data_IF_291256759170
#
_entry.id   IF_291256759170
#
_cell.length_a   1.000
_cell.length_b   1.000
_cell.length_c   1.000
_cell.angle_alpha   90.00
_cell.angle_beta   90.00
_cell.angle_gamma   90.00
#
_symmetry.space_group_name_H-M   'P 1'
#
loop_
_entity.id
_entity.type
_entity.pdbx_description
1 polymer ?
#
# COMPACT_ATOMS: atom_id res chain seq x y z
N UNK A 1 -3.55 30.26 -27.62
CA UNK A 1 -3.51 28.82 -27.65
C UNK A 1 -2.86 28.58 -25.99
N UNK A 2 -4.13 27.82 -24.99
CA UNK A 2 -3.75 27.76 -23.88
C UNK A 2 -1.76 27.23 -23.39
N UNK A 3 -1.38 27.64 -22.60
CA UNK A 3 -0.07 27.07 -22.13
C UNK A 3 -0.48 25.73 -21.74
N UNK A 4 0.38 24.65 -21.92
CA UNK A 4 0.33 23.05 -21.69
C UNK A 4 0.32 23.38 -19.68
N UNK A 5 -0.46 22.59 -19.11
CA UNK A 5 -0.14 22.71 -17.74
C UNK A 5 0.81 21.94 -17.46
N UNK A 6 2.07 21.02 -17.97
CA UNK A 6 3.18 20.36 -18.09
C UNK A 6 4.36 21.21 -17.60
N UNK A 7 4.11 22.50 -17.61
CA UNK A 7 5.22 23.88 -17.81
C UNK A 7 4.84 24.46 -16.37
N UNK A 8 4.07 24.14 -14.99
CA UNK A 8 3.64 24.69 -14.21
C UNK A 8 4.35 24.06 -13.13
N UNK A 9 5.77 24.92 -12.65
CA UNK A 9 6.10 23.94 -11.14
C UNK A 9 5.77 25.61 -10.04
N UNK A 10 5.74 25.25 -9.02
CA UNK A 10 6.00 23.54 -8.28
C UNK A 10 4.16 23.04 -8.00
N UNK A 11 4.40 22.60 -8.21
CA UNK A 11 3.13 21.34 -8.15
C UNK A 11 2.85 21.38 -6.18
N UNK A 12 1.62 21.77 -5.24
CA UNK A 12 1.79 21.91 -4.24
C UNK A 12 1.32 20.31 -3.44
N UNK A 13 1.44 20.16 -2.55
CA UNK A 13 0.60 19.12 -1.46
C UNK A 13 -0.48 19.50 -1.11
N UNK A 14 -1.36 18.82 -0.49
CA UNK A 14 -2.51 18.74 0.08
C UNK A 14 -2.40 19.83 1.19
N UNK A 15 -1.12 19.79 2.09
CA UNK A 15 -0.59 20.30 3.32
C UNK A 15 -0.56 21.28 2.67
N UNK A 16 0.33 21.98 1.99
CA UNK A 16 0.53 23.11 1.22
C UNK A 16 -0.51 24.20 0.62
N UNK A 17 -1.52 23.20 0.14
CA UNK A 17 -2.13 23.68 -0.19
C UNK A 17 -3.35 24.65 0.96
N UNK A 18 -3.39 23.55 1.88
CA UNK A 18 -4.45 24.34 3.22
C UNK A 18 -3.79 24.74 4.66
N UNK A 19 -2.22 25.46 3.86
CA UNK A 19 -1.81 26.59 4.69
C UNK A 19 -1.39 27.53 3.81
N UNK A 20 -2.15 27.49 2.76
CA UNK A 20 -1.80 28.94 1.59
C UNK A 20 -3.11 29.99 2.52
N UNK A 21 -3.42 31.56 2.13
CA UNK A 21 -4.10 32.41 2.71
C UNK A 21 -5.33 31.99 2.65
N UNK A 22 -5.88 31.78 3.74
CA UNK A 22 -7.46 32.25 4.19
C UNK A 22 -8.76 32.76 3.41
N UNK A 23 -7.52 33.83 3.66
CA UNK A 23 -8.18 34.93 2.80
C UNK A 23 -8.72 35.18 1.23
N UNK A 24 -9.00 33.75 0.70
CA UNK A 24 -8.79 33.07 -0.59
C UNK A 24 -8.69 33.94 -1.44
N UNK A 25 -8.21 33.15 -2.70
CA UNK A 25 -7.78 34.01 -4.12
C UNK A 25 -6.76 33.65 -4.57
N UNK A 26 -6.09 32.82 -3.67
CA UNK A 26 -4.76 32.27 -4.40
C UNK A 26 -4.61 31.30 -5.45
N UNK A 27 -4.13 30.92 -6.40
CA UNK A 27 -3.94 30.25 -7.41
C UNK A 27 -3.11 29.07 -7.05
N UNK A 28 -3.09 27.45 -7.06
CA UNK A 28 -2.67 26.85 -6.62
C UNK A 28 -2.50 25.26 -7.88
N UNK A 29 -1.43 25.02 -8.55
CA UNK A 29 -1.53 24.23 -9.11
C UNK A 29 -0.91 22.51 -8.29
N UNK A 30 -1.67 21.76 -8.58
CA UNK A 30 -1.39 20.51 -7.62
C UNK A 30 -1.58 19.19 -8.72
N UNK A 31 -0.66 18.00 -8.29
CA UNK A 31 -0.91 16.30 -8.43
C UNK A 31 -2.07 15.76 -7.82
N UNK A 32 -2.70 15.35 -8.31
CA UNK A 32 -3.38 14.35 -6.69
C UNK A 32 -4.50 13.60 -7.87
N UNK A 33 -4.94 12.63 -6.27
CA UNK A 33 -5.29 11.26 -7.17
C UNK A 33 -6.92 11.19 -6.86
N UNK A 34 -7.29 11.05 -7.60
CA UNK A 34 -9.24 11.07 -7.53
C UNK A 34 -9.41 9.98 -6.67
N UNK A 35 -10.00 10.13 -5.06
CA UNK A 35 -10.21 9.09 -4.54
C UNK A 35 -12.06 8.75 -4.51
N UNK A 36 -12.83 9.50 -5.37
CA UNK A 36 -14.09 9.54 -5.24
C UNK A 36 -14.83 10.41 -5.90
N UNK A 37 -15.80 9.94 -6.80
CA UNK A 37 -16.55 11.05 -7.46
C UNK A 37 -18.37 10.85 -7.05
N UNK A 38 -18.90 11.98 -7.03
CA UNK A 38 -20.12 11.20 -6.68
C UNK A 38 -21.30 12.67 -7.15
N UNK A 39 -21.98 12.36 -8.16
CA UNK A 39 -23.00 13.44 -8.94
C UNK A 39 -24.25 13.48 -7.61
N UNK A 40 -23.91 14.93 -7.31
CA UNK A 40 -25.52 15.30 -6.52
C UNK A 40 -26.37 16.10 -7.11
N UNK A 41 -27.69 16.58 -6.80
CA UNK A 41 -28.03 17.18 -7.07
C UNK A 41 -27.62 18.55 -6.23
N UNK A 42 -28.35 19.58 -7.09
CA UNK A 42 -28.15 20.95 -6.75
C UNK A 42 -30.35 21.51 -6.06
N UNK A 43 -30.21 22.34 -5.56
CA UNK A 43 -31.31 22.86 -4.90
C UNK A 43 -32.27 23.45 -5.81
N UNK A 44 -31.24 23.87 -7.30
CA UNK A 44 -32.00 24.40 -8.45
C UNK A 44 -32.24 23.31 -9.12
N UNK A 45 -32.09 22.18 -8.68
CA UNK A 45 -32.26 21.13 -9.69
C UNK A 45 -31.36 20.26 -10.92
N UNK A 46 -30.64 21.28 -11.28
CA UNK A 46 -28.99 21.01 -11.92
C UNK A 46 -27.82 19.78 -10.98
N UNK A 47 -27.58 19.32 -11.66
CA UNK A 47 -26.20 18.29 -11.03
C UNK A 47 -24.79 19.06 -10.57
N UNK A 48 -23.98 18.43 -9.86
CA UNK A 48 -23.09 18.42 -9.40
C UNK A 48 -21.88 17.39 -9.22
N UNK A 49 -20.95 17.51 -9.50
CA UNK A 49 -19.76 16.51 -8.86
C UNK A 49 -19.00 17.06 -7.83
N UNK A 50 -19.32 16.02 -6.62
CA UNK A 50 -18.16 16.16 -5.65
C UNK A 50 -17.11 15.45 -5.59
N UNK A 51 -15.66 16.12 -5.90
CA UNK A 51 -14.72 15.15 -6.37
C UNK A 51 -13.53 15.22 -5.36
N UNK A 52 -13.36 14.12 -4.81
CA UNK A 52 -12.74 14.29 -3.44
C UNK A 52 -11.19 14.11 -4.17
N UNK A 53 -10.01 14.70 -3.91
CA UNK A 53 -9.32 14.79 -4.20
C UNK A 53 -8.34 14.45 -3.23
N UNK A 54 -6.93 13.62 -3.44
CA UNK A 54 -6.06 12.88 -2.26
C UNK A 54 -4.56 13.14 -2.64
N UNK A 55 -3.72 13.57 -1.81
CA UNK A 55 -2.46 12.88 -1.87
C UNK A 55 -1.77 12.51 -0.85
N UNK A 56 -0.78 12.15 0.04
CA UNK A 56 0.03 11.15 0.64
C UNK A 56 -0.32 12.06 1.87
N UNK A 57 -0.61 13.42 1.62
CA UNK A 57 -0.15 14.67 2.95
C UNK A 57 -1.87 15.35 3.60
N UNK A 58 -3.02 14.90 2.66
CA UNK A 58 -4.16 14.66 3.11
C UNK A 58 -5.24 14.49 1.78
N UNK A 59 -6.24 15.37 2.36
CA UNK A 59 -7.62 15.24 1.15
C UNK A 59 -8.31 16.56 0.85
N UNK A 60 -9.13 16.82 -0.19
CA UNK A 60 -9.99 17.68 -0.07
C UNK A 60 -10.99 17.23 -0.93
N UNK A 61 -12.54 18.05 -0.72
CA UNK A 61 -13.47 18.19 -1.72
C UNK A 61 -13.55 19.08 -2.30
N UNK A 62 -13.61 19.02 -3.86
CA UNK A 62 -14.00 20.35 -4.93
C UNK A 62 -15.25 19.75 -5.41
N UNK A 63 -16.18 21.25 -5.49
CA UNK A 63 -17.34 20.79 -6.31
C UNK A 63 -17.46 21.31 -7.70
N UNK A 64 -17.45 20.49 -8.63
CA UNK A 64 -17.65 20.65 -9.95
C UNK A 64 -19.32 20.96 -10.58
N UNK A 65 -19.66 22.23 -10.99
CA UNK A 65 -20.99 22.25 -11.44
C UNK A 65 -20.92 22.02 -12.91
N UNK A 66 -22.21 21.84 -12.83
CA UNK A 66 -22.21 21.33 -14.86
C UNK A 66 -22.36 22.77 -15.84
N UNK A 67 -21.95 23.90 -15.41
CA UNK A 67 -21.49 25.13 -15.51
C UNK A 67 -20.10 25.12 -15.99
N UNK A 68 -19.38 24.18 -15.56
CA UNK A 68 -17.51 24.03 -15.00
C UNK A 68 -17.40 23.42 -16.52
N UNK A 69 -16.32 23.79 -17.42
CA UNK A 69 -15.48 22.86 -18.86
C UNK A 69 -14.99 21.90 -18.04
N UNK A 70 -14.54 21.50 -16.76
CA UNK A 70 -14.65 20.07 -16.45
C UNK A 70 -15.14 19.27 -15.78
N UNK A 71 -16.61 19.52 -15.72
CA UNK A 71 -17.40 18.64 -15.18
C UNK A 71 -17.42 17.75 -16.02
N UNK A 72 -18.01 17.77 -17.43
CA UNK A 72 -17.95 16.10 -18.35
C UNK A 72 -16.50 15.21 -18.40
N UNK A 73 -15.17 16.29 -18.03
CA UNK A 73 -14.44 15.79 -17.61
C UNK A 73 -14.23 14.59 -16.63
N UNK A 74 -14.43 15.30 -15.79
CA UNK A 74 -14.76 14.64 -14.38
C UNK A 74 -15.86 13.25 -14.27
N UNK A 75 -16.74 13.71 -14.85
CA UNK A 75 -18.35 12.84 -15.59
C UNK A 75 -17.52 11.52 -15.87
N UNK A 76 -16.69 11.59 -16.91
CA UNK A 76 -16.14 10.67 -17.83
C UNK A 76 -14.89 9.70 -16.95
N UNK A 77 -14.49 10.59 -16.25
CA UNK A 77 -13.10 9.28 -15.11
C UNK A 77 -13.58 8.59 -14.34
N UNK A 78 -12.74 8.06 -14.14
CA UNK A 78 -12.96 6.54 -12.93
C UNK A 78 -12.35 6.85 -11.20
N UNK A 79 -12.57 6.63 -10.64
CA UNK A 79 -11.83 6.59 -9.01
C UNK A 79 -10.30 5.80 -9.15
N UNK A 80 -9.67 6.60 -8.48
CA UNK A 80 -8.20 6.02 -8.92
C UNK A 80 -7.30 6.62 -10.32
N UNK A 81 -7.48 7.24 -10.90
CA UNK A 81 -6.94 8.55 -11.90
C UNK A 81 -6.21 9.68 -11.05
N UNK A 82 -5.17 9.45 -11.77
CA UNK A 82 -4.12 10.91 -11.44
C UNK A 82 -4.66 12.10 -12.24
N UNK A 83 -5.01 13.09 -11.09
CA UNK A 83 -5.32 14.34 -12.07
C UNK A 83 -4.36 15.36 -11.89
N UNK A 84 -3.72 16.65 -12.87
CA UNK A 84 -3.31 17.55 -12.23
C UNK A 84 -4.38 18.84 -12.52
N UNK A 85 -4.10 19.50 -11.71
CA UNK A 85 -5.33 20.46 -11.52
C UNK A 85 -4.60 21.72 -11.37
N UNK A 86 -5.79 22.71 -11.60
CA UNK A 86 -5.29 24.35 -11.88
C UNK A 86 -6.49 24.46 -10.47
N UNK A 87 -6.56 25.44 -9.17
CA UNK A 87 -7.75 25.59 -8.64
C UNK A 87 -7.26 26.75 -7.86
N UNK A 88 -8.28 27.83 -7.60
CA UNK A 88 -8.21 29.04 -6.68
C UNK A 88 -8.80 28.38 -5.40
N UNK A 89 -7.91 29.30 -4.25
CA UNK A 89 -8.21 29.20 -2.92
C UNK A 89 -9.49 29.23 -2.10
N UNK A 90 -10.59 28.76 -1.77
CA UNK A 90 -11.81 28.83 -1.74
C UNK A 90 -12.54 28.31 -0.14
N UNK A 91 -13.75 28.50 0.27
CA UNK A 91 -13.92 28.22 1.55
C UNK A 91 -15.29 27.81 1.19
N UNK A 92 -15.99 27.30 1.56
CA UNK A 92 -17.63 26.72 1.50
C UNK A 92 -18.24 26.51 3.15
N UNK A 93 -18.62 27.11 3.95
CA UNK A 93 -18.93 27.03 5.67
C UNK A 93 -18.14 26.15 5.67
N UNK A 94 -17.15 27.61 6.10
CA UNK A 94 -15.27 27.53 6.68
C UNK A 94 -15.19 26.14 6.37
N UNK A 95 -15.13 24.98 5.19
CA UNK A 95 -14.78 24.18 5.27
C UNK A 95 -13.52 24.50 3.82
N UNK A 96 -12.72 23.91 3.36
CA UNK A 96 -11.57 24.30 2.45
C UNK A 96 -12.76 23.41 1.26
N UNK A 97 -13.02 24.30 0.47
CA UNK A 97 -13.30 23.76 -1.09
C UNK A 97 -13.16 24.55 -2.06
N UNK A 98 -12.25 24.27 -2.84
CA UNK A 98 -11.47 25.53 -3.77
C UNK A 98 -12.54 25.45 -4.80
N UNK A 99 -11.79 26.22 -5.55
CA UNK A 99 -12.90 26.54 -7.18
C UNK A 99 -12.17 25.91 -8.32
N UNK A 100 -12.22 25.03 -8.62
CA UNK A 100 -11.85 24.52 -10.15
C UNK A 100 -11.72 25.43 -11.07
N UNK A 101 -10.33 25.35 -11.83
CA UNK A 101 -10.18 26.17 -12.71
C UNK A 101 -10.03 25.49 -14.10
N UNK A 102 -8.97 24.54 -14.10
CA UNK A 102 -8.71 23.22 -14.85
C UNK A 102 -8.51 22.07 -14.55
N UNK A 103 -8.27 21.50 -14.98
CA UNK A 103 -8.21 19.58 -14.84
C UNK A 103 -7.81 19.38 -16.04
N UNK A 104 -6.95 18.12 -16.38
CA UNK A 104 -6.39 17.22 -16.85
C UNK A 104 -5.62 15.65 -16.31
N UNK A 105 -6.03 14.85 -16.88
CA UNK A 105 -5.69 13.34 -16.64
C UNK A 105 -4.15 13.56 -17.04
N UNK A 106 -3.51 12.59 -15.48
CA UNK A 106 -2.51 12.34 -15.98
C UNK A 106 -1.87 10.84 -16.39
N UNK A 107 -1.34 10.67 -17.63
CA UNK A 107 -1.46 8.82 -17.65
C UNK A 107 -0.75 8.21 -16.70
N UNK A 108 -0.11 6.59 -16.72
CA UNK A 108 0.21 6.07 -16.12
C UNK A 108 1.86 5.89 -16.60
N UNK A 109 1.61 6.74 -17.43
CA UNK A 109 3.08 6.38 -18.46
C UNK A 109 4.10 7.97 -18.30
N UNK A 110 2.91 8.39 -18.24
CA UNK A 110 3.51 10.40 -17.81
C UNK A 110 3.98 10.77 -16.11
N UNK A 111 3.17 9.00 -15.47
CA UNK A 111 3.46 8.85 -13.76
C UNK A 111 5.15 7.96 -13.64
N UNK A 112 5.05 7.33 -14.16
CA UNK A 112 6.29 6.27 -14.72
C UNK A 112 7.69 6.99 -14.60
N UNK A 113 8.13 6.64 -13.58
CA UNK A 113 9.60 7.45 -12.91
C UNK A 113 9.64 9.12 -12.83
N UNK A 114 8.44 9.61 -12.20
CA UNK A 114 8.24 11.00 -12.00
C UNK A 114 8.48 10.52 -10.08
N UNK A 115 9.27 11.85 -10.22
CA UNK A 115 8.73 12.42 -8.47
C UNK A 115 7.27 12.66 -8.03
N UNK A 116 6.75 12.76 -9.30
CA UNK A 116 5.22 13.07 -8.56
C UNK A 116 4.58 12.11 -7.86
N UNK A 117 4.98 10.84 -7.96
CA UNK A 117 4.41 9.72 -7.83
C UNK A 117 4.51 9.43 -6.21
N UNK A 118 5.41 9.57 -6.06
CA UNK A 118 5.74 9.39 -4.24
C UNK A 118 4.88 10.58 -3.26
N UNK A 119 4.61 12.18 -4.21
CA UNK A 119 3.73 12.56 -3.25
C UNK A 119 1.69 12.22 -3.50
N UNK A 120 1.54 11.38 -4.16
CA UNK A 120 0.32 11.00 -4.47
C UNK A 120 -0.44 9.59 -3.46
N UNK A 121 0.75 8.48 -2.87
CA UNK A 121 0.46 7.66 -2.29
C UNK A 121 2.09 7.92 -1.37
N UNK A 122 1.19 7.02 -0.09
CA UNK A 122 2.25 6.74 0.49
C UNK A 122 3.36 5.52 0.24
N UNK A 123 4.71 5.73 0.46
CA UNK A 123 5.25 4.41 0.01
C UNK A 123 6.20 4.07 1.00
N UNK A 124 6.69 3.60 1.28
CA UNK A 124 7.63 2.52 2.03
C UNK A 124 8.74 3.86 2.19
N UNK A 125 9.00 4.00 3.97
CA UNK A 125 10.40 4.86 4.25
C UNK A 125 11.77 4.29 3.62
N UNK A 126 11.60 2.69 3.58
CA UNK A 126 13.27 2.39 3.02
C UNK A 126 13.23 2.71 1.30
N UNK A 127 14.52 2.48 0.89
CA UNK A 127 14.65 2.45 -0.69
C UNK A 127 14.21 1.41 -0.91
N UNK A 128 13.09 1.56 -2.25
CA UNK A 128 12.81 0.04 -3.33
C UNK A 128 13.25 -0.55 -4.02
N UNK A 129 14.57 0.18 -4.60
CA UNK A 129 15.63 -0.28 -5.00
C UNK A 129 16.44 -0.94 -4.50
N UNK A 130 16.86 -0.91 -3.21
CA UNK A 130 17.38 -1.52 -2.04
C UNK A 130 17.18 -2.74 -1.76
N UNK A 131 16.20 -2.06 -1.38
CA UNK A 131 14.86 -3.45 -0.79
C UNK A 131 14.98 -4.87 -1.51
N UNK A 132 14.82 -4.25 -3.01
CA UNK A 132 14.80 -5.75 -4.00
C UNK A 132 15.83 -6.12 -4.18
N UNK A 133 17.17 -5.83 -4.25
CA UNK A 133 18.55 -5.65 -4.27
C UNK A 133 18.31 -7.16 -2.71
N UNK A 134 18.16 -6.69 -1.75
CA UNK A 134 17.89 -7.42 -0.27
C UNK A 134 17.06 -8.58 -0.98
N UNK A 135 15.72 -8.04 -1.16
CA UNK A 135 15.19 -9.30 -1.10
C UNK A 135 15.72 -10.43 -2.37
N UNK A 136 16.42 -10.22 -2.82
CA UNK A 136 16.81 -11.18 -4.17
C UNK A 136 18.44 -12.07 -3.64
N UNK A 137 18.97 -10.99 -2.49
CA UNK A 137 20.14 -11.84 -1.66
C UNK A 137 18.96 -12.62 -1.00
N UNK A 138 18.07 -12.67 -0.23
CA UNK A 138 17.29 -13.45 0.33
C UNK A 138 17.34 -14.75 0.06
N UNK A 139 16.67 -14.33 -1.38
CA UNK A 139 16.69 -15.92 -2.25
C UNK A 139 16.99 -16.77 -1.94
N UNK A 140 18.69 -15.57 -2.87
CA UNK A 140 20.06 -16.70 -2.69
C UNK A 140 20.88 -17.05 -1.76
N UNK A 141 20.32 -16.86 -0.53
CA UNK A 141 20.85 -17.40 0.64
C UNK A 141 20.15 -18.89 1.14
N UNK A 142 18.81 -18.97 0.47
CA UNK A 142 18.34 -20.28 0.78
C UNK A 142 18.91 -21.09 0.09
N UNK A 143 20.02 -22.46 0.66
CA UNK A 143 20.95 -23.24 0.17
C UNK A 143 20.12 -25.07 -0.39
N UNK A 144 18.86 -24.75 0.27
CA UNK A 144 18.16 -26.08 -0.45
C UNK A 144 18.10 -26.07 -1.88
N UNK A 145 18.51 -26.62 -3.22
CA UNK A 145 18.28 -25.76 -4.45
C UNK A 145 16.90 -26.09 -4.62
N UNK A 146 15.82 -27.09 -4.83
CA UNK A 146 14.48 -26.94 -4.87
C UNK A 146 13.78 -26.31 -4.49
N UNK A 147 13.69 -26.15 -2.82
CA UNK A 147 13.51 -25.05 -2.36
C UNK A 147 13.34 -23.44 -3.14
N UNK A 148 14.87 -23.45 -3.19
CA UNK A 148 15.10 -21.93 -3.77
C UNK A 148 14.36 -22.03 -4.91
N UNK A 149 14.79 -22.72 -6.03
CA UNK A 149 14.16 -22.42 -7.26
C UNK A 149 12.02 -22.63 -7.27
N UNK A 150 11.75 -22.67 -6.10
CA UNK A 150 10.98 -22.96 -5.80
C UNK A 150 10.32 -21.28 -5.75
N UNK A 151 10.96 -20.71 -4.59
CA UNK A 151 10.62 -19.70 -4.53
C UNK A 151 11.18 -18.45 -5.94
N UNK A 152 11.86 -18.71 -6.22
CA UNK A 152 12.45 -18.22 -7.86
C UNK A 152 11.06 -17.95 -8.55
N UNK A 153 10.81 -19.19 -8.57
CA UNK A 153 9.33 -19.83 -9.95
C UNK A 153 8.15 -19.08 -9.18
N UNK A 154 7.85 -18.54 -8.17
CA UNK A 154 6.59 -17.66 -7.88
C UNK A 154 7.51 -16.00 -8.39
N UNK A 155 8.30 -15.49 -7.88
CA UNK A 155 8.98 -14.22 -8.29
C UNK A 155 8.73 -14.00 -9.63
N UNK A 156 9.35 -15.25 -10.10
CA UNK A 156 9.52 -14.88 -11.95
C UNK A 156 8.24 -14.55 -12.96
N UNK A 157 6.84 -14.99 -11.77
CA UNK A 157 5.63 -14.77 -12.50
C UNK A 157 5.35 -13.40 -11.92
N UNK A 158 5.31 -13.16 -10.25
CA UNK A 158 4.96 -11.92 -9.60
C UNK A 158 5.57 -10.95 -9.63
N UNK A 159 6.74 -10.72 -9.62
CA UNK A 159 8.00 -9.78 -8.99
C UNK A 159 7.81 -8.65 -9.50
N UNK A 160 7.25 -8.35 -10.72
CA UNK A 160 7.22 -6.80 -11.10
C UNK A 160 5.92 -5.83 -10.32
N UNK A 161 4.92 -6.93 -9.79
CA UNK A 161 3.90 -6.88 -9.19
C UNK A 161 3.72 -6.75 -7.45
N UNK A 162 4.29 -7.55 -7.23
CA UNK A 162 4.68 -7.77 -5.88
C UNK A 162 5.50 -6.26 -5.50
N UNK A 163 6.91 -5.97 -6.08
CA UNK A 163 7.44 -5.38 -5.98
C UNK A 163 6.72 -3.75 -5.92
N UNK A 164 5.52 -3.84 -6.07
CA UNK A 164 4.75 -2.43 -6.39
C UNK A 164 3.77 -2.27 -4.89
N UNK A 165 3.34 -3.65 -4.89
CA UNK A 165 2.02 -4.02 -3.83
C UNK A 165 2.33 -3.47 -2.30
N UNK A 166 0.87 -2.81 -2.03
CA UNK A 166 0.77 -2.91 -0.58
C UNK A 166 0.67 -4.09 0.44
N UNK A 167 1.13 -4.13 1.32
CA UNK A 167 0.75 -5.30 2.62
C UNK A 167 -0.46 -5.18 2.72
N UNK A 168 -1.35 -4.51 3.03
CA UNK A 168 -2.55 -4.43 3.41
C UNK A 168 -3.31 -3.05 2.70
N UNK A 169 -4.68 -2.84 2.96
CA UNK A 169 -5.42 -1.62 2.75
C UNK A 169 -5.53 -0.91 3.58
N UNK A 170 -4.79 -1.09 4.83
CA UNK A 170 -5.18 0.11 6.05
C UNK A 170 -4.39 -0.07 6.83
N UNK A 171 -3.67 -1.21 7.32
CA UNK A 171 -3.67 -1.97 8.76
C UNK A 171 -1.95 -1.41 8.79
N UNK A 172 -1.40 -2.15 8.53
CA UNK A 172 0.43 -2.13 7.86
C UNK A 172 1.17 -2.64 7.32
N UNK A 173 2.00 -1.49 6.89
CA UNK A 173 2.67 -1.21 5.37
C UNK A 173 1.62 -1.13 4.12
N UNK A 174 0.51 -0.17 4.24
CA UNK A 174 -0.38 -0.29 3.76
C UNK A 174 -0.44 1.05 2.33
N UNK A 175 1.04 0.83 1.68
CA UNK A 175 1.56 1.63 1.09
C UNK A 175 2.30 1.03 0.23
N UNK A 176 2.51 1.82 -1.61
CA UNK A 176 3.25 1.17 -2.13
C UNK A 176 4.54 0.55 -1.79
N UNK A 177 4.99 -0.54 -2.47
CA UNK A 177 6.35 -1.03 -1.65
C UNK A 177 5.97 -1.89 -0.33
N UNK A 178 5.09 -1.65 0.12
CA UNK A 178 4.76 -2.05 1.17
C UNK A 178 5.02 -3.21 1.91
N UNK A 179 4.30 -4.38 0.97
CA UNK A 179 4.66 -5.83 0.81
C UNK A 179 6.24 -6.20 0.80
N UNK A 180 6.61 -5.55 -0.10
CA UNK A 180 8.59 -6.11 -0.35
C UNK A 180 9.20 -5.66 0.87
N UNK A 181 8.67 -3.91 1.56
CA UNK A 181 9.54 -3.62 2.70
C UNK A 181 8.89 -4.28 3.83
N UNK A 182 7.76 -5.25 4.13
CA UNK A 182 7.12 -6.44 5.14
C UNK A 182 7.85 -7.62 5.01
N UNK A 183 8.18 -7.75 3.72
CA UNK A 183 8.95 -9.08 3.77
C UNK A 183 10.48 -8.87 3.89
N UNK A 184 10.94 -8.66 3.50
CA UNK A 184 12.24 -7.89 3.64
C UNK A 184 12.51 -7.37 5.40
N UNK A 185 11.96 -7.17 6.74
CA UNK A 185 11.70 -7.05 7.87
C UNK A 185 11.52 -8.40 8.14
N UNK A 186 10.54 -9.12 8.16
CA UNK A 186 10.20 -10.22 8.40
C UNK A 186 11.53 -11.53 7.92
N UNK A 187 11.98 -11.11 6.91
CA UNK A 187 13.67 -12.30 6.36
C UNK A 187 14.94 -11.30 7.48
N UNK A 188 14.65 -10.48 7.89
CA UNK A 188 15.79 -9.51 9.14
C UNK A 188 15.71 -10.02 10.54
N UNK A 189 14.34 -10.42 10.56
CA UNK A 189 13.98 -10.94 11.94
C UNK A 189 14.57 -12.53 11.98
N UNK A 190 13.75 -13.45 10.82
CA UNK A 190 14.10 -14.73 10.77
C UNK A 190 15.75 -15.00 10.73
N UNK A 191 16.78 -13.84 10.12
CA UNK A 191 18.23 -14.32 10.55
C UNK A 191 18.25 -13.75 12.06
N UNK A 192 17.64 -12.85 12.01
CA UNK A 192 18.08 -12.80 14.00
C UNK A 192 18.07 -13.24 14.52
N UNK A 193 16.40 -14.07 14.82
CA UNK A 193 15.80 -14.88 15.36
C UNK A 193 16.15 -16.44 15.35
N UNK A 194 16.38 -16.65 13.85
CA UNK A 194 16.42 -18.46 14.55
C UNK A 194 18.05 -18.90 14.63
N UNK A 195 18.96 -18.16 15.01
CA UNK A 195 19.89 -18.65 15.66
C UNK A 195 19.63 -19.47 17.41
N UNK A 196 18.26 -18.80 17.92
CA UNK A 196 17.70 -19.21 18.98
C UNK A 196 17.22 -19.95 18.90
N UNK A 197 16.54 -21.06 17.82
CA UNK A 197 15.45 -22.12 17.84
C UNK A 197 15.99 -23.21 17.09
N UNK A 198 16.87 -23.82 17.63
CA UNK A 198 17.32 -25.01 16.58
C UNK A 198 16.40 -25.87 16.48
N UNK A 199 14.87 -26.04 16.61
CA UNK A 199 14.13 -26.63 16.38
C UNK A 199 13.51 -26.18 14.94
N UNK A 200 13.69 -25.35 14.21
CA UNK A 200 13.29 -24.54 12.85
C UNK A 200 14.30 -24.82 11.97
N UNK A 201 13.46 -25.44 10.83
CA UNK A 201 14.64 -25.85 9.32
C UNK A 201 14.80 -23.94 8.81
N UNK A 202 15.83 -23.21 8.92
CA UNK A 202 15.97 -22.07 8.86
C UNK A 202 15.65 -21.71 7.45
N UNK A 203 16.19 -22.70 6.20
CA UNK A 203 15.78 -22.54 5.16
C UNK A 203 14.34 -22.22 4.68
N UNK A 204 13.74 -23.55 5.25
CA UNK A 204 12.20 -23.55 4.96
C UNK A 204 11.32 -22.35 5.78
N UNK A 205 11.76 -21.85 6.78
CA UNK A 205 11.32 -20.09 7.22
C UNK A 205 11.47 -18.86 6.44
N UNK A 206 12.80 -18.96 6.13
CA UNK A 206 13.15 -18.23 5.29
C UNK A 206 11.97 -18.02 3.76
N UNK A 207 12.30 -19.07 3.32
CA UNK A 207 11.36 -19.53 1.85
C UNK A 207 9.77 -19.05 2.29
N UNK A 208 9.59 -19.73 2.97
CA UNK A 208 8.21 -19.22 3.68
C UNK A 208 7.75 -17.87 3.63
N UNK A 209 8.63 -17.37 4.45
CA UNK A 209 8.26 -15.66 4.98
C UNK A 209 8.25 -14.89 3.54
N UNK A 210 9.40 -15.58 2.24
CA UNK A 210 9.57 -15.07 1.02
C UNK A 210 8.42 -14.85 0.80
N UNK A 211 7.48 -15.97 0.18
CA UNK A 211 6.63 -16.86 -0.21
C UNK A 211 4.93 -16.14 0.60
N UNK A 212 4.93 -15.61 1.56
CA UNK A 212 3.91 -16.39 2.48
C UNK A 212 2.67 -15.48 2.25
N UNK A 213 2.77 -14.13 1.74
CA UNK A 213 1.89 -13.39 1.57
C UNK A 213 1.44 -12.85 -0.13
N UNK A 214 2.01 -13.40 -1.02
CA UNK A 214 2.02 -13.16 -2.70
C UNK A 214 0.94 -13.26 -2.93
N UNK A 215 -0.13 -14.05 -2.70
CA UNK A 215 -1.49 -13.50 -2.93
C UNK A 215 -2.26 -12.43 -2.81
N UNK A 216 -1.51 -11.60 -2.28
CA UNK A 216 -2.17 -9.94 -2.09
C UNK A 216 -1.72 -9.70 -3.45
N UNK A 217 -1.04 -9.78 -4.36
CA UNK A 217 -0.59 -9.43 -5.74
C UNK A 217 -2.22 -9.39 -6.65
N UNK A 218 -2.28 -10.31 -6.21
CA UNK A 218 -3.56 -11.16 -7.20
C UNK A 218 -5.15 -10.48 -6.23
N UNK A 219 -4.93 -10.43 -4.53
CA UNK A 219 -5.89 -10.58 -4.27
C UNK A 219 -6.30 -8.88 -4.81
N UNK A 220 -5.47 -8.06 -4.31
CA UNK A 220 -5.17 -6.38 -4.85
C UNK A 220 -5.35 -5.80 -5.98
N UNK A 221 -5.61 -4.68 -6.65
CA UNK A 221 -5.98 -3.99 -8.14
C UNK A 221 -5.63 -3.07 -7.91
N UNK A 222 -5.33 -2.05 -8.90
CA UNK A 222 -5.39 -0.87 -8.81
C UNK A 222 -3.82 -0.42 -8.27
N UNK A 223 -3.30 0.73 -9.51
CA UNK A 223 -2.20 1.21 -8.97
C UNK A 223 -2.04 2.16 -7.93
N UNK A 224 -2.83 2.87 -7.23
CA UNK A 224 -2.72 4.19 -7.03
C UNK A 224 -4.16 4.30 -5.44
N UNK A 225 -5.14 3.97 -5.93
CA UNK A 225 -6.34 3.20 -5.24
C UNK A 225 -6.42 1.87 -5.25
N UNK A 226 -5.69 1.33 -4.19
CA UNK A 226 -6.25 0.07 -4.14
C UNK A 226 -7.49 -0.32 -3.82
N UNK A 227 -8.43 -1.71 -4.44
CA UNK A 227 -9.06 -2.27 -4.13
C UNK A 227 -9.28 -3.80 -4.24
N UNK A 228 -10.36 -4.56 -3.40
CA UNK A 228 -10.05 -5.72 -4.27
C UNK A 228 -10.74 -6.28 -5.15
N UNK A 229 -9.78 -7.41 -5.85
CA UNK A 229 -10.20 -7.88 -7.08
C UNK A 229 -11.24 -8.59 -7.06
N UNK A 230 -12.49 -9.04 -7.82
CA UNK A 230 -12.95 -9.89 -8.06
C UNK A 230 -12.99 -11.61 -7.29
N UNK A 231 -11.30 -11.56 -8.36
CA UNK A 231 -10.86 -12.70 -7.50
C UNK A 231 -10.71 -13.22 -6.13
N UNK A 232 -10.01 -12.16 -5.71
CA UNK A 232 -9.90 -11.97 -3.63
C UNK A 232 -10.48 -11.65 -3.24
N UNK A 233 -11.71 -11.07 -4.01
CA UNK A 233 -13.39 -11.04 -2.87
C UNK A 233 -13.69 -12.50 -2.57
N UNK A 234 -13.26 -13.57 -3.93
CA UNK A 234 -14.50 -14.50 -3.56
C UNK A 234 -12.97 -15.75 -2.97
N UNK A 235 -11.74 -15.82 -3.32
CA UNK A 235 -10.35 -16.63 -2.70
C UNK A 235 -9.69 -15.97 -1.72
N UNK A 236 -9.50 -14.96 -1.48
CA UNK A 236 -8.65 -14.44 -0.53
C UNK A 236 -7.09 -14.73 -0.65
N UNK A 237 -6.81 -13.70 -0.46
CA UNK A 237 -4.84 -14.51 -0.57
C UNK A 237 -4.32 -15.38 -0.29
N UNK A 238 -4.78 -15.77 1.16
CA UNK A 238 -4.18 -16.95 1.24
C UNK A 238 -4.30 -18.28 0.77
N UNK A 239 -5.25 -18.21 -0.04
CA UNK A 239 -5.19 -19.06 -1.05
C UNK A 239 -4.96 -19.11 -2.33
N UNK A 240 -4.44 -17.68 -2.79
CA UNK A 240 -4.13 -17.77 -4.17
C UNK A 240 -2.71 -17.48 -3.73
N UNK A 241 -2.08 -17.40 -2.63
CA UNK A 241 -0.32 -17.59 -2.79
C UNK A 241 -0.35 -19.23 -2.42
N UNK A 242 -1.32 -19.75 -1.71
CA UNK A 242 -1.00 -21.14 -1.45
C UNK A 242 -0.90 -21.78 -3.24
N UNK A 243 -2.07 -21.54 -4.16
CA UNK A 243 -1.93 -21.70 -5.37
C UNK A 243 -1.02 -21.42 -6.16
N UNK A 244 -0.02 -20.12 -5.66
CA UNK A 244 1.18 -19.84 -6.59
C UNK A 244 2.26 -21.07 -6.21
N UNK A 245 2.47 -21.05 -4.52
CA UNK A 245 3.59 -21.70 -4.18
C UNK A 245 3.58 -23.24 -4.76
N UNK A 246 2.36 -24.20 -5.05
CA UNK A 246 1.90 -25.18 -5.25
C UNK A 246 2.32 -25.66 -6.15
N UNK A 247 1.94 -24.35 -7.41
CA UNK A 247 2.60 -24.56 -8.80
C UNK A 247 3.65 -24.57 -8.88
N UNK A 248 4.86 -23.44 -8.69
CA UNK A 248 6.02 -23.55 -8.50
C UNK A 248 6.48 -24.28 -7.79
N UNK A 249 6.16 -25.02 -6.50
CA UNK A 249 7.06 -26.14 -6.15
C UNK A 249 7.08 -27.46 -6.93
N UNK A 250 6.13 -28.00 -7.55
CA UNK A 250 5.56 -28.99 -8.63
C UNK A 250 6.43 -28.65 -9.75
N UNK A 251 6.14 -27.64 -9.83
CA UNK A 251 7.72 -27.14 -11.50
C UNK A 251 9.21 -27.28 -11.02
N UNK A 252 9.11 -26.96 -9.68
CA UNK A 252 10.63 -27.30 -8.74
C UNK A 252 10.84 -28.55 -8.41
N UNK A 253 10.01 -29.53 -8.95
CA UNK A 253 10.35 -30.46 -8.01
C UNK A 253 10.55 -30.86 -6.63
N UNK A 254 10.43 -29.98 -5.85
CA UNK A 254 10.19 -29.67 -4.54
C UNK A 254 9.69 -31.18 -4.02
N UNK A 255 10.52 -31.55 -3.21
CA UNK A 255 9.62 -32.76 -2.48
C UNK A 255 8.25 -32.47 -1.48
N UNK A 256 7.58 -33.94 -1.93
CA UNK A 256 6.74 -33.73 -1.15
C UNK A 256 6.48 -33.04 0.30
N UNK A 257 7.21 -33.38 1.20
CA UNK A 257 7.26 -32.85 2.54
C UNK A 257 7.66 -31.98 2.96
N UNK A 258 8.27 -31.42 1.80
CA UNK A 258 9.05 -29.75 2.04
C UNK A 258 7.68 -29.21 1.30
N UNK A 259 7.51 -29.20 0.33
CA UNK A 259 6.05 -28.77 -0.88
C UNK A 259 5.02 -28.81 0.56
N UNK A 260 4.59 -30.11 1.23
CA UNK A 260 3.07 -29.52 2.44
C UNK A 260 3.37 -28.63 3.22
N UNK A 261 4.78 -28.46 4.12
CA UNK A 261 5.38 -27.66 4.67
C UNK A 261 4.91 -26.44 4.40
N UNK A 262 5.69 -25.79 3.55
CA UNK A 262 5.72 -24.24 2.95
C UNK A 262 4.29 -24.24 2.82
N UNK A 263 3.58 -24.92 1.83
CA UNK A 263 2.16 -24.57 1.43
C UNK A 263 1.12 -24.38 2.89
N UNK A 264 1.85 -25.16 4.27
CA UNK A 264 1.35 -24.73 5.24
C UNK A 264 1.84 -23.50 5.68
N UNK A 265 2.77 -22.83 5.81
CA UNK A 265 3.47 -21.67 6.21
C UNK A 265 2.12 -20.59 5.25
N UNK A 266 2.04 -20.61 4.34
CA UNK A 266 1.32 -19.71 3.58
C UNK A 266 0.06 -20.08 4.14
N UNK A 267 -0.63 -21.06 4.16
CA UNK A 267 -2.32 -21.16 4.32
C UNK A 267 -2.53 -20.54 6.24
N UNK A 268 -1.24 -20.61 7.08
CA UNK A 268 -1.26 -20.01 8.73
C UNK A 268 -0.82 -18.88 9.08
N UNK A 269 0.28 -18.37 7.82
CA UNK A 269 0.85 -17.08 8.10
C UNK A 269 0.35 -16.26 8.89
N UNK A 270 -0.71 -16.00 9.13
CA UNK A 270 -2.02 -14.84 10.02
C UNK A 270 -2.29 -15.27 10.89
N UNK A 271 -1.31 -16.68 11.17
CA UNK A 271 -1.73 -16.72 12.94
C UNK A 271 -2.74 -17.23 13.47
N UNK A 272 -4.30 -16.40 13.31
CA UNK A 272 -5.40 -16.98 13.67
C UNK A 272 -6.38 -17.16 13.00
N UNK A 273 -7.75 -17.71 12.76
CA UNK A 273 -8.63 -17.83 12.12
C UNK A 273 -9.80 -17.26 12.07
N UNK A 274 -9.59 -16.03 13.25
CA UNK A 274 -9.99 -14.82 13.32
C UNK A 274 -9.78 -13.60 12.43
N UNK A 275 -8.30 -13.13 12.16
CA UNK A 275 -7.43 -12.70 11.60
C UNK A 275 -7.14 -13.19 9.83
N UNK A 276 -7.97 -14.35 9.58
CA UNK A 276 -8.02 -14.71 7.81
C UNK A 276 -7.39 -15.64 7.53
N UNK A 277 -6.63 -16.40 8.29
CA UNK A 277 -5.57 -17.50 8.27
C UNK A 277 -6.49 -18.90 8.14
N UNK A 278 -6.22 -19.53 7.05
CA UNK A 278 -6.87 -21.07 6.37
C UNK A 278 -7.38 -22.27 7.46
N UNK A 279 -6.21 -22.07 8.32
CA UNK A 279 -5.76 -23.04 9.32
C UNK A 279 -4.47 -22.62 10.05
N UNK A 280 -4.70 -23.37 11.83
CA UNK A 280 -3.83 -22.47 12.23
C UNK A 280 -2.12 -23.22 12.67
N UNK A 281 -0.99 -22.77 12.48
CA UNK A 281 0.24 -23.14 12.05
C UNK A 281 0.43 -23.83 13.41
N UNK A 282 0.88 -25.19 12.93
CA UNK A 282 1.50 -26.72 13.04
C UNK A 282 2.38 -26.68 13.09
N UNK A 283 3.59 -26.73 11.73
CA UNK A 283 5.00 -27.00 12.20
C UNK A 283 5.50 -25.90 13.37
N UNK A 284 6.87 -26.62 13.14
CA UNK A 284 7.84 -25.38 13.95
C UNK A 284 8.21 -24.06 13.34
N UNK A 285 8.30 -23.87 11.88
CA UNK A 285 8.85 -23.53 10.71
C UNK A 285 7.06 -22.36 10.65
N UNK A 286 5.98 -22.61 10.58
CA UNK A 286 4.97 -22.03 10.89
C UNK A 286 4.44 -20.82 11.69
N UNK A 287 4.78 -21.86 12.82
CA UNK A 287 4.30 -21.07 14.36
C UNK A 287 5.24 -19.74 14.03
N UNK A 288 6.77 -20.01 14.06
CA UNK A 288 7.99 -19.14 13.96
C UNK A 288 7.35 -17.82 12.91
N UNK A 289 6.96 -18.05 11.40
CA UNK A 289 6.66 -17.56 10.67
C UNK A 289 5.42 -16.49 11.07
N UNK A 290 4.60 -17.33 11.76
CA UNK A 290 3.21 -16.78 11.94
C UNK A 290 3.63 -15.25 12.97
N UNK A 291 4.46 -15.65 13.73
CA UNK A 291 5.38 -14.63 14.91
C UNK A 291 5.60 -13.67 14.71
N UNK A 292 6.64 -14.05 13.26
CA UNK A 292 7.39 -12.95 12.49
C UNK A 292 6.36 -11.98 12.20
N UNK A 293 5.74 -12.59 11.41
CA UNK A 293 4.18 -11.97 10.44
C UNK A 293 3.83 -10.88 11.63
N UNK A 294 3.35 -11.28 12.58
CA UNK A 294 3.29 -10.48 13.69
C UNK A 294 3.65 -9.57 14.27
N UNK A 295 4.81 -9.63 14.53
CA UNK A 295 5.62 -8.78 15.15
C UNK A 295 6.19 -7.93 14.16
N UNK A 296 6.03 -7.72 13.24
CA UNK A 296 6.72 -7.01 11.47
C UNK A 296 5.14 -6.12 12.04
N UNK A 297 3.75 -6.57 11.34
CA UNK A 297 2.67 -6.47 11.55
C UNK A 297 2.18 -5.05 12.75
N UNK A 298 2.39 -5.06 13.32
CA UNK A 298 2.51 -4.73 15.01
C UNK A 298 3.32 -3.29 14.58
N UNK A 299 4.82 -4.02 14.82
CA UNK A 299 5.76 -2.66 14.70
C UNK A 299 5.62 -1.76 13.04
N UNK A 300 4.88 -1.80 12.34
CA UNK A 300 4.65 -1.23 11.02
C UNK A 300 3.16 -0.19 11.72
N UNK A 301 2.12 -0.89 12.28
CA UNK A 301 0.96 0.26 12.62
C UNK A 301 2.34 1.12 13.75
N UNK A 302 3.01 0.74 14.82
CA UNK A 302 3.58 1.86 15.53
C UNK A 302 4.28 2.66 14.42
N UNK A 303 5.14 2.28 13.56
CA UNK A 303 5.49 3.42 13.01
C UNK A 303 5.08 4.22 12.08
N UNK A 304 4.06 3.23 11.44
CA UNK A 304 2.86 4.44 10.58
C UNK A 304 2.16 5.74 11.70
N UNK A 305 1.93 5.20 13.00
CA UNK A 305 1.54 6.26 13.92
C UNK A 305 2.53 7.35 14.74
N UNK A 306 3.74 6.84 14.65
CA UNK A 306 4.62 8.07 14.88
C UNK A 306 5.33 8.86 13.57
N UNK A 307 5.01 8.12 12.78
CA UNK A 307 5.41 9.25 11.48
C UNK A 307 4.31 10.24 10.93
N UNK A 308 2.56 9.87 11.61
CA UNK A 308 1.82 10.48 11.71
C UNK A 308 1.13 11.44 12.67
N UNK A 309 2.11 11.38 13.57
CA UNK A 309 2.26 12.36 14.70
C UNK A 309 2.75 13.95 14.65
N UNK A 310 1.69 14.62 15.69
CA UNK A 310 1.67 16.14 14.96
C UNK A 310 2.52 16.46 16.85
N UNK A 311 3.79 17.54 16.51
CA UNK A 311 5.10 17.89 17.22
C UNK A 311 4.11 18.07 18.59
N UNK A 312 2.23 18.23 18.86
CA UNK A 312 1.97 18.22 20.62
C UNK A 312 1.20 16.80 20.62
N UNK A 313 1.47 16.15 20.22
CA UNK A 313 0.52 15.09 20.21
C UNK A 313 1.09 14.05 21.47
N UNK A 314 0.87 13.90 22.04
CA UNK A 314 1.60 12.72 23.45
C UNK A 314 1.43 11.33 22.86
N UNK A 315 -0.41 11.54 22.94
CA UNK A 315 -0.99 9.98 22.69
C UNK A 315 -1.35 9.83 21.01
N UNK A 316 -1.62 8.03 20.19
CA UNK A 316 -2.63 8.34 19.63
C UNK A 316 -4.23 7.92 19.95
N UNK A 317 -4.96 8.23 19.16
CA UNK A 317 -5.89 7.20 19.03
C UNK A 317 -6.01 5.81 19.41
N UNK A 318 -6.98 5.30 20.02
CA UNK A 318 -6.52 3.75 20.36
C UNK A 318 -6.62 3.35 18.66
N UNK A 319 -5.29 2.49 18.73
CA UNK A 319 -5.28 1.46 17.50
C UNK A 319 -5.93 -0.02 17.52
N UNK A 320 -6.73 -0.21 16.62
CA UNK A 320 -7.41 -1.27 16.95
C UNK A 320 -6.35 -3.07 16.61
N UNK A 321 -5.45 -2.46 15.59
CA UNK A 321 -4.26 -3.88 15.66
C UNK A 321 -3.30 -3.66 16.64
N UNK A 322 -3.64 -2.81 17.87
CA UNK A 322 -1.98 -2.72 19.40
C UNK A 322 -3.67 -2.59 20.65
N UNK A 323 -4.72 -2.29 20.01
CA UNK A 323 -5.67 -3.06 21.41
C UNK A 323 -5.18 -1.49 22.27
N UNK A 324 -4.10 -0.86 22.07
CA UNK A 324 -4.07 0.52 23.09
C UNK A 324 -3.83 1.67 22.34
N UNK A 325 -3.92 3.26 22.96
CA UNK A 325 -3.49 4.24 22.21
C UNK A 325 -1.63 4.32 22.33
N UNK A 326 -1.00 4.30 21.66
CA UNK A 326 0.54 4.40 21.45
C UNK A 326 0.76 5.91 22.09
N UNK A 327 2.19 5.99 22.99
CA UNK A 327 2.77 6.64 23.39
C UNK A 327 3.59 7.22 22.57
N UNK A 328 3.22 8.58 21.67
CA UNK A 328 4.21 9.03 20.30
C UNK A 328 5.81 9.69 20.66
N UNK A 329 5.68 10.38 21.95
CA UNK A 329 6.85 10.91 22.58
C UNK A 329 7.96 10.02 22.82
N UNK A 330 9.50 10.13 22.66
CA UNK A 330 10.39 10.18 22.74
C UNK A 330 11.25 9.65 24.11
N UNK A 331 11.40 8.98 24.69
CA UNK A 331 12.23 8.47 25.86
C UNK A 331 13.00 9.86 26.16
N UNK A 332 12.86 10.46 27.17
CA UNK A 332 14.25 11.19 27.82
C UNK A 332 15.40 10.33 28.16
N UNK A 333 16.79 10.86 27.45
CA UNK A 333 18.01 10.22 27.60
C UNK A 333 18.66 11.08 28.96
#
# INVERSE_FOLDING_TARGET
MATPMSDLTPALTVREIKALNRTGGDIFHSVLLIKRIAEKPTKTGNSFLMVELTDKTGMFNCNCFSDNPSFDFFKGLKEGLVVRIEGKVDYYQNRFSPKLLRAEEITAEQLAGSPLMSNLVETAPEDSEALWVEFQTQIAAITQPELRATVQAVFEEIGDAFRIAPAALAMHHAYRHGLLEHTCHMARACQALAPLYPEIDADLALAGILVHDTGKVIEYQGTLATSRSRKGILQGHVVLGYQLVRKAGLKAKLNADLLERLEHIVLSHQGELEWGAAVIAATPEAVFVAKIDDLDAKMGMVQRLLRQAGENDEFSDKHIGLNSPLLLTKPLK
#
